data_IF_490366484877
#
_entry.id   IF_490366484877
#
_cell.length_a   1.000
_cell.length_b   1.000
_cell.length_c   1.000
_cell.angle_alpha   90.00
_cell.angle_beta   90.00
_cell.angle_gamma   90.00
#
_symmetry.space_group_name_H-M   'P 1'
#
loop_
_entity.id
_entity.type
_entity.pdbx_description
1 polymer ?
#
# COMPACT_ATOMS: atom_id res chain seq x y z
N UNK A 1 -1.06 11.18 3.28
CA UNK A 1 -1.61 11.95 4.49
C UNK A 1 -2.18 11.53 5.33
N UNK A 2 -3.64 10.81 4.91
CA UNK A 2 -4.59 10.18 6.18
C UNK A 2 -3.74 9.05 7.57
N UNK A 3 -2.96 8.03 7.01
CA UNK A 3 -2.28 7.23 7.68
C UNK A 3 -1.57 7.92 8.74
N UNK A 4 -0.64 8.73 7.82
CA UNK A 4 0.05 9.81 8.90
C UNK A 4 -0.25 10.32 10.14
N UNK A 5 -1.35 10.98 9.74
CA UNK A 5 -2.57 11.50 11.00
C UNK A 5 -3.41 10.52 11.58
N UNK A 6 -3.81 9.37 11.54
CA UNK A 6 -3.68 8.90 12.03
C UNK A 6 -2.95 8.09 13.32
N UNK A 7 -1.67 8.02 12.49
CA UNK A 7 -0.56 7.35 13.70
C UNK A 7 -0.27 8.45 14.56
N UNK A 8 -0.36 9.97 13.95
CA UNK A 8 -0.20 10.77 15.07
C UNK A 8 -0.61 11.22 16.30
N UNK A 9 -1.92 10.59 16.05
CA UNK A 9 -3.14 10.87 17.07
C UNK A 9 -3.52 9.43 17.79
N UNK A 10 -2.78 8.94 17.96
CA UNK A 10 -2.82 7.84 18.65
C UNK A 10 -2.83 8.18 20.11
N UNK A 11 -1.88 8.91 20.15
CA UNK A 11 -1.50 9.44 21.70
C UNK A 11 -2.20 10.27 22.52
N UNK A 12 -2.93 11.05 21.99
CA UNK A 12 -3.99 12.39 21.70
C UNK A 12 -5.36 11.52 22.28
N UNK A 13 -5.89 12.05 23.39
CA UNK A 13 -6.70 11.42 23.81
C UNK A 13 -8.37 11.92 22.73
N UNK A 14 -8.85 10.81 22.38
CA UNK A 14 -9.75 11.15 21.47
C UNK A 14 -11.19 11.99 22.03
N UNK A 15 -11.39 12.16 23.11
CA UNK A 15 -12.29 13.24 23.81
C UNK A 15 -12.45 14.81 23.76
N UNK A 16 -11.05 15.01 23.53
CA UNK A 16 -10.48 16.38 23.50
C UNK A 16 -10.99 16.92 22.26
N UNK A 17 -11.40 16.05 20.69
CA UNK A 17 -11.68 16.93 19.86
C UNK A 17 -12.99 15.73 19.08
N UNK A 18 -14.30 15.41 20.18
CA UNK A 18 -15.63 14.91 19.91
C UNK A 18 -16.61 15.66 19.17
N UNK A 19 -16.61 16.61 20.66
CA UNK A 19 -17.61 17.73 19.97
C UNK A 19 -17.35 19.03 18.77
N UNK A 20 -15.76 18.96 18.56
CA UNK A 20 -15.18 19.92 17.34
C UNK A 20 -15.20 19.16 15.94
N UNK A 21 -14.94 17.86 16.20
CA UNK A 21 -14.22 16.92 14.94
C UNK A 21 -14.93 15.17 14.57
N UNK A 22 -16.17 15.20 15.09
CA UNK A 22 -17.21 14.53 15.04
C UNK A 22 -16.72 13.11 14.23
N UNK A 23 -16.10 13.43 12.75
CA UNK A 23 -15.97 12.58 12.15
C UNK A 23 -14.10 12.02 12.49
N UNK A 24 -13.38 12.73 12.67
CA UNK A 24 -12.40 12.55 13.20
C UNK A 24 -12.21 11.52 14.14
N UNK A 25 -13.13 11.78 15.29
CA UNK A 25 -13.87 11.18 16.28
C UNK A 25 -13.73 9.54 16.09
N UNK A 26 -14.68 9.17 15.11
CA UNK A 26 -15.16 8.13 14.54
C UNK A 26 -14.14 7.61 14.12
N UNK A 27 -13.10 7.66 12.87
CA UNK A 27 -12.49 7.57 12.62
C UNK A 27 -10.91 7.11 13.16
N UNK A 28 -10.09 8.00 14.41
CA UNK A 28 -9.76 7.68 15.49
C UNK A 28 -9.89 6.29 16.37
N UNK A 29 -11.38 6.52 16.46
CA UNK A 29 -12.19 5.28 17.57
C UNK A 29 -12.07 4.61 16.75
N UNK A 30 -12.42 4.01 15.82
CA UNK A 30 -12.44 2.74 14.83
C UNK A 30 -10.97 1.77 14.79
N UNK A 31 -9.89 3.15 14.05
CA UNK A 31 -8.99 2.81 13.75
C UNK A 31 -7.70 2.35 14.78
N UNK A 32 -7.87 3.02 15.96
CA UNK A 32 -6.98 2.82 17.43
C UNK A 32 -7.59 1.77 18.39
N UNK A 33 -9.08 1.19 18.09
CA UNK A 33 -9.48 -0.42 18.39
C UNK A 33 -8.88 -1.43 18.36
N UNK A 34 -8.25 -1.97 19.14
CA UNK A 34 -7.26 -3.23 19.50
C UNK A 34 -6.48 -3.17 18.37
N UNK A 35 -6.59 -4.03 17.76
CA UNK A 35 -5.18 -4.39 16.48
C UNK A 35 -5.48 -3.75 14.91
N UNK A 36 -7.05 -2.51 14.79
CA UNK A 36 -7.59 -1.97 13.71
C UNK A 36 -6.39 -1.51 13.14
N UNK A 37 -5.41 -0.72 14.13
CA UNK A 37 -4.34 0.30 13.42
C UNK A 37 -3.65 -0.76 12.19
N UNK A 38 -3.25 -1.78 12.78
CA UNK A 38 -2.16 -2.77 11.94
C UNK A 38 -3.06 -2.77 10.78
N UNK A 39 -4.13 -3.62 11.19
CA UNK A 39 -5.26 -3.91 10.04
C UNK A 39 -5.67 -2.96 9.02
N UNK A 40 -5.51 -1.78 9.27
CA UNK A 40 -5.27 -0.88 8.62
C UNK A 40 -4.52 -0.54 7.48
N UNK A 41 -3.28 -0.19 8.03
CA UNK A 41 -2.45 -0.12 7.45
C UNK A 41 -1.87 -1.30 6.61
N UNK A 42 -2.02 -2.63 6.72
CA UNK A 42 -1.96 -3.66 5.86
C UNK A 42 -3.11 -3.48 4.74
N UNK A 43 -4.65 -3.03 4.97
CA UNK A 43 -5.55 -2.87 3.91
C UNK A 43 -5.25 -2.27 2.94
N UNK A 44 -4.93 -0.80 3.68
CA UNK A 44 -4.61 0.30 3.01
C UNK A 44 -3.48 0.05 1.75
N UNK A 45 -2.34 -0.20 1.91
CA UNK A 45 -1.04 -0.45 1.34
C UNK A 45 -1.37 -1.20 0.01
N UNK A 46 -2.85 -2.11 -0.30
CA UNK A 46 -3.28 -3.28 -1.34
C UNK A 46 -3.71 -1.92 -1.96
N UNK A 47 -4.53 -0.74 -1.45
CA UNK A 47 -5.40 -0.13 -2.56
C UNK A 47 -4.27 1.31 -2.52
N UNK A 48 -3.20 1.57 -1.90
CA UNK A 48 -2.39 2.31 -2.71
C UNK A 48 -1.87 1.76 -4.07
N UNK A 49 -1.36 -0.09 -3.64
CA UNK A 49 -0.39 -0.49 -4.82
C UNK A 49 -1.53 -0.14 -6.47
N UNK A 50 -2.91 -0.41 -6.02
CA UNK A 50 -3.97 -0.52 -6.63
C UNK A 50 -4.57 1.03 -7.29
N UNK A 51 -4.14 2.00 -6.57
CA UNK A 51 -4.46 3.00 -7.24
C UNK A 51 -3.11 3.77 -7.98
N UNK A 52 -1.75 3.20 -7.86
CA UNK A 52 -0.37 3.62 -8.66
C UNK A 52 -0.73 2.92 -9.49
N UNK A 53 -0.94 2.07 -9.73
CA UNK A 53 -0.87 0.42 -10.77
C UNK A 53 -1.97 1.21 -12.03
N UNK A 54 -3.45 1.14 -11.85
CA UNK A 54 -4.43 1.89 -12.21
C UNK A 54 -4.59 3.30 -13.03
N UNK A 55 -3.52 4.19 -11.92
CA UNK A 55 -2.83 5.49 -12.95
C UNK A 55 -1.91 5.57 -13.74
N UNK A 56 -0.94 4.19 -13.37
CA UNK A 56 0.07 4.38 -14.33
C UNK A 56 -0.41 3.41 -16.10
N UNK A 57 -1.71 3.11 -15.75
CA UNK A 57 -2.05 1.45 -16.74
C UNK A 57 -2.96 3.31 -17.60
N UNK A 58 -3.63 3.55 -17.07
CA UNK A 58 -4.33 5.04 -17.38
C UNK A 58 -3.35 5.87 -17.96
N UNK A 59 -2.33 6.48 -17.66
CA UNK A 59 -1.21 6.82 -18.44
C UNK A 59 -0.07 6.63 -19.06
N UNK A 60 -0.21 5.12 -19.61
CA UNK A 60 0.52 4.60 -20.57
C UNK A 60 -0.14 5.30 -22.12
N UNK A 61 1.09 5.86 -22.56
CA UNK A 61 1.57 6.67 -23.85
C UNK A 61 1.12 5.52 -25.11
N UNK A 62 0.59 5.76 -25.95
CA UNK A 62 0.46 5.48 -27.47
C UNK A 62 1.35 5.56 -28.01
N UNK A 63 2.50 4.27 -28.65
CA UNK A 63 3.97 4.66 -29.05
C UNK A 63 3.56 5.77 -30.49
N UNK A 64 4.25 6.84 -30.31
CA UNK A 64 4.71 8.07 -31.37
C UNK A 64 3.84 9.12 -30.63
N UNK A 65 3.13 9.59 -29.73
CA UNK A 65 2.79 10.69 -29.69
C UNK A 65 3.62 11.48 -29.51
N UNK A 66 4.00 12.71 -29.61
CA UNK A 66 4.38 13.76 -30.31
C UNK A 66 4.12 14.69 -29.04
N UNK A 67 4.19 14.67 -27.97
CA UNK A 67 3.96 15.58 -26.55
C UNK A 67 4.52 16.86 -26.50
N UNK A 68 3.91 17.73 -26.64
CA UNK A 68 4.49 19.04 -26.55
C UNK A 68 6.03 19.32 -27.22
N UNK A 69 5.53 18.96 -28.23
CA UNK A 69 7.09 19.35 -29.39
C UNK A 69 8.30 19.01 -28.55
N UNK A 70 8.32 18.08 -27.37
CA UNK A 70 10.12 17.57 -26.92
C UNK A 70 10.48 16.93 -27.91
N UNK A 71 12.19 17.15 -27.78
CA UNK A 71 12.85 16.37 -28.45
C UNK A 71 12.70 14.51 -28.46
N UNK A 72 12.83 13.85 -29.19
CA UNK A 72 12.25 12.18 -28.88
C UNK A 72 12.85 11.60 -27.91
N UNK A 73 13.92 11.71 -27.53
CA UNK A 73 14.79 11.08 -26.66
C UNK A 73 14.60 11.85 -25.28
N UNK A 74 13.71 13.13 -24.98
CA UNK A 74 12.95 13.47 -23.66
C UNK A 74 11.42 12.87 -23.64
N UNK A 75 10.51 12.77 -24.90
CA UNK A 75 9.40 11.93 -25.06
C UNK A 75 9.74 10.67 -25.12
N UNK A 76 10.93 9.99 -25.51
CA UNK A 76 10.79 8.34 -24.87
C UNK A 76 11.50 7.99 -23.87
N UNK A 77 11.98 9.36 -23.25
CA UNK A 77 12.47 8.31 -21.71
C UNK A 77 11.26 9.22 -20.64
N UNK A 78 10.54 10.25 -20.58
CA UNK A 78 9.80 11.00 -19.69
C UNK A 78 8.28 10.19 -20.04
N UNK A 79 7.81 10.59 -20.88
CA UNK A 79 6.17 9.74 -21.28
C UNK A 79 6.11 8.80 -21.83
N UNK A 80 6.76 7.89 -22.64
CA UNK A 80 7.27 6.75 -23.04
C UNK A 80 6.97 5.49 -21.83
N UNK A 81 8.38 5.88 -20.69
CA UNK A 81 7.90 5.04 -19.55
C UNK A 81 7.24 5.61 -18.55
N UNK A 82 6.71 6.36 -18.49
CA UNK A 82 5.52 6.35 -17.40
C UNK A 82 6.57 7.33 -16.34
N UNK A 83 7.65 7.42 -16.56
CA UNK A 83 8.71 8.69 -15.58
C UNK A 83 7.60 9.67 -14.72
N UNK A 84 6.96 10.57 -15.97
CA UNK A 84 6.19 11.70 -15.85
C UNK A 84 5.09 11.56 -14.91
N UNK A 85 4.48 10.65 -15.33
CA UNK A 85 2.88 10.63 -14.48
C UNK A 85 3.54 10.00 -13.03
N UNK A 86 4.65 9.02 -12.86
CA UNK A 86 5.06 8.54 -11.58
C UNK A 86 5.27 10.04 -10.85
N UNK A 87 6.33 11.02 -11.66
CA UNK A 87 6.64 12.16 -10.99
C UNK A 87 5.31 12.72 -10.43
N UNK A 88 4.40 13.30 -11.16
CA UNK A 88 3.35 13.98 -11.10
C UNK A 88 2.75 13.74 -9.62
N UNK A 89 2.39 12.44 -10.06
CA UNK A 89 1.20 11.45 -8.95
C UNK A 89 2.01 11.77 -7.69
N UNK A 90 3.24 11.86 -7.75
CA UNK A 90 3.99 11.78 -6.04
C UNK A 90 4.35 13.31 -5.93
N UNK A 91 4.53 14.01 -6.26
CA UNK A 91 4.84 15.37 -6.00
C UNK A 91 3.43 16.14 -5.81
N UNK A 92 2.32 16.36 -6.91
CA UNK A 92 1.29 16.77 -6.51
C UNK A 92 0.26 15.97 -6.09
N UNK A 93 -0.17 14.68 -6.37
CA UNK A 93 -0.90 13.66 -5.94
C UNK A 93 -0.62 13.62 -4.56
N UNK A 94 0.58 12.91 -3.83
CA UNK A 94 0.67 12.56 -2.60
C UNK A 94 1.70 13.13 -1.66
N UNK A 95 2.47 14.12 -2.48
CA UNK A 95 3.23 14.48 -1.19
C UNK A 95 2.50 16.01 -0.63
N UNK A 96 1.45 16.55 -1.41
CA UNK A 96 1.03 17.72 -0.93
C UNK A 96 -0.38 17.46 0.19
N UNK A 97 -0.72 16.26 -0.09
CA UNK A 97 -1.40 16.00 0.89
C UNK A 97 -0.96 15.50 2.08
N UNK A 98 0.65 14.79 1.99
CA UNK A 98 1.04 14.39 3.08
C UNK A 98 1.71 15.50 3.97
N UNK A 99 2.16 16.66 3.59
CA UNK A 99 2.28 18.19 3.80
C UNK A 99 0.91 18.43 4.79
N UNK A 100 0.19 19.24 4.24
CA UNK A 100 -1.24 19.24 4.78
C UNK A 100 -1.86 18.19 6.24
N UNK A 101 -1.63 16.89 5.58
CA UNK A 101 -1.96 16.10 6.97
C UNK A 101 -1.03 16.35 7.97
N UNK A 102 0.39 16.39 7.61
CA UNK A 102 1.42 16.82 9.08
C UNK A 102 1.10 17.98 9.80
N UNK A 103 0.81 19.24 8.99
CA UNK A 103 0.80 20.62 9.96
C UNK A 103 -0.60 20.27 10.72
N UNK A 104 -2.04 19.63 9.56
CA UNK A 104 -3.43 19.86 10.49
C UNK A 104 -3.92 18.45 10.07
N UNK A 105 -3.22 17.27 11.19
CA UNK A 105 -3.60 16.64 11.29
C UNK A 105 -5.48 15.96 11.45
N UNK A 106 -6.23 16.60 12.89
CA UNK A 106 -7.40 16.59 12.94
C UNK A 106 -8.26 17.35 11.76
N UNK A 107 -8.35 18.26 10.98
CA UNK A 107 -8.75 18.72 10.15
C UNK A 107 -8.51 17.49 9.30
N UNK A 108 -7.26 16.78 8.56
CA UNK A 108 -7.00 16.34 7.05
C UNK A 108 -7.97 15.02 7.34
N UNK A 109 -7.89 14.53 8.55
CA UNK A 109 -9.22 13.68 8.76
C UNK A 109 -10.65 13.52 8.95
N UNK A 110 -11.19 15.17 9.16
CA UNK A 110 -12.62 14.74 9.73
C UNK A 110 -13.17 14.99 7.74
N UNK A 111 -13.13 13.97 7.86
CA UNK A 111 -14.17 14.28 6.28
C UNK A 111 -14.90 12.80 5.75
N UNK A 112 -15.31 12.37 5.02
CA UNK A 112 -16.22 11.17 4.99
C UNK A 112 -15.61 10.09 4.13
N UNK A 113 -14.38 10.62 2.82
CA UNK A 113 -13.68 10.51 2.45
C UNK A 113 -12.63 9.25 3.35
N UNK A 114 -12.20 9.93 4.59
CA UNK A 114 -10.97 9.20 5.33
C UNK A 114 -11.54 8.13 5.80
N UNK A 115 -12.85 8.11 6.44
CA UNK A 115 -13.86 7.25 6.54
C UNK A 115 -14.52 6.18 5.90
N UNK A 116 -14.51 6.54 4.80
CA UNK A 116 -14.78 5.34 3.81
C UNK A 116 -13.17 4.76 3.65
N UNK A 117 -12.08 5.29 3.53
CA UNK A 117 -11.05 4.85 3.03
C UNK A 117 -10.75 3.87 4.51
N UNK A 118 -11.03 3.94 5.32
CA UNK A 118 -10.64 3.47 6.80
C UNK A 118 -11.78 1.77 6.42
N UNK A 119 -13.14 1.87 6.47
CA UNK A 119 -14.00 0.63 6.40
C UNK A 119 -12.96 -0.12 5.09
N UNK A 120 -12.96 1.42 3.96
CA UNK A 120 -12.79 -0.33 2.91
C UNK A 120 -11.25 -0.73 3.37
N UNK A 121 -10.19 -0.20 3.80
CA UNK A 121 -9.16 -1.05 3.86
C UNK A 121 -9.15 -1.79 5.34
N UNK A 122 -9.82 -2.06 6.28
CA UNK A 122 -10.29 -2.82 7.63
C UNK A 122 -11.19 -3.84 6.53
N UNK A 123 -11.71 -3.73 5.36
CA UNK A 123 -12.79 -4.85 4.39
C UNK A 123 -12.05 -5.62 3.47
N UNK A 124 -10.86 -4.97 3.11
CA UNK A 124 -9.89 -5.75 2.82
C UNK A 124 -9.08 -6.39 3.16
N UNK A 125 -8.17 -5.75 4.15
CA UNK A 125 -7.91 -7.23 5.47
C UNK A 125 -8.72 -7.98 6.30
N UNK A 126 -10.10 -7.99 6.17
CA UNK A 126 -11.23 -8.80 6.19
C UNK A 126 -11.53 -9.90 5.40
N UNK A 127 -11.06 -9.70 4.17
CA UNK A 127 -11.50 -10.64 2.46
C UNK A 127 -9.94 -11.52 3.23
N UNK A 128 -9.11 -10.93 3.18
CA UNK A 128 -8.18 -11.98 3.61
C UNK A 128 -6.73 -12.68 2.39
N UNK A 129 -7.03 -11.37 1.75
CA UNK A 129 -5.85 -11.67 0.45
C UNK A 129 -4.32 -11.28 0.81
N UNK A 130 -4.88 -10.17 1.77
CA UNK A 130 -3.19 -9.70 2.43
C UNK A 130 -2.71 -11.08 3.63
N UNK A 131 -3.35 -12.07 4.20
CA UNK A 131 -3.19 -12.62 5.46
C UNK A 131 -1.47 -13.15 5.51
N UNK A 132 -0.91 -13.27 4.25
CA UNK A 132 0.53 -13.76 4.10
C UNK A 132 1.60 -12.73 4.77
N UNK A 133 1.09 -11.61 5.18
CA UNK A 133 2.17 -10.56 6.02
C UNK A 133 1.89 -10.73 7.53
N UNK A 134 0.99 -11.37 7.88
CA UNK A 134 1.21 -11.88 9.34
C UNK A 134 2.06 -13.65 9.61
N UNK A 135 1.93 -14.52 8.53
CA UNK A 135 3.18 -15.67 8.63
C UNK A 135 4.37 -14.83 8.78
N UNK A 136 4.54 -13.95 7.76
CA UNK A 136 6.04 -13.74 7.63
C UNK A 136 6.12 -12.27 9.54
N UNK A 137 5.34 -11.79 9.80
CA UNK A 137 5.44 -11.29 10.63
C UNK A 137 6.07 -12.32 11.71
N UNK A 138 5.08 -13.69 12.32
CA UNK A 138 4.85 -14.82 13.01
C UNK A 138 6.55 -15.57 12.66
N UNK A 139 6.59 -15.32 11.68
CA UNK A 139 8.23 -15.87 11.14
C UNK A 139 9.46 -15.33 12.25
N UNK A 140 9.18 -14.40 11.90
CA UNK A 140 10.40 -12.88 12.08
C UNK A 140 10.44 -13.02 13.86
N UNK A 141 9.06 -12.68 14.31
CA UNK A 141 8.76 -12.95 15.66
C UNK A 141 9.05 -14.14 16.47
N UNK A 142 9.15 -15.19 16.04
CA UNK A 142 10.17 -16.15 16.07
C UNK A 142 11.76 -16.66 16.08
N UNK A 143 11.92 -15.49 14.94
CA UNK A 143 13.56 -15.72 15.01
C UNK A 143 14.14 -14.47 15.89
N UNK A 144 13.48 -13.42 16.16
CA UNK A 144 13.95 -12.14 17.23
C UNK A 144 13.32 -12.81 18.73
N UNK A 145 12.76 -13.59 18.74
CA UNK A 145 12.26 -13.86 19.86
C UNK A 145 11.04 -12.89 20.71
N UNK A 146 11.10 -11.92 20.08
CA UNK A 146 9.73 -10.82 20.85
C UNK A 146 8.31 -11.30 20.30
N UNK A 147 7.73 -11.35 21.11
CA UNK A 147 6.06 -11.76 20.89
C UNK A 147 5.35 -10.99 20.24
N UNK A 148 4.74 -11.16 19.11
CA UNK A 148 3.97 -10.13 18.40
C UNK A 148 2.58 -9.69 19.43
N UNK A 149 2.81 -8.28 20.29
CA UNK A 149 2.22 -7.59 20.80
C UNK A 149 0.99 -7.55 20.37
N UNK A 150 -0.11 -7.96 20.94
CA UNK A 150 -1.69 -7.89 20.47
C UNK A 150 -2.52 -6.82 21.42
N UNK A 151 -3.18 -6.51 21.28
CA UNK A 151 -4.22 -5.75 22.11
C UNK A 151 -5.81 -6.42 22.36
N UNK A 152 -5.98 -7.67 21.29
CA UNK A 152 -6.85 -8.60 21.58
C UNK A 152 -6.88 -9.93 22.03
N UNK A 153 -7.88 -10.39 22.98
CA UNK A 153 -7.96 -11.47 23.24
C UNK A 153 -7.16 -12.76 22.60
N UNK A 154 -6.84 -13.99 23.26
CA UNK A 154 -6.29 -14.62 22.26
C UNK A 154 -7.94 -15.62 21.37
N UNK A 155 -7.25 -15.74 20.12
CA UNK A 155 -8.04 -16.73 19.25
C UNK A 155 -8.92 -17.90 19.57
N UNK A 156 -10.22 -17.65 19.25
CA UNK A 156 -11.12 -19.51 19.59
C UNK A 156 -10.27 -20.18 18.55
N UNK A 157 -10.66 -21.43 18.52
CA UNK A 157 -10.19 -22.17 17.72
C UNK A 157 -10.76 -22.44 16.24
N UNK A 158 -12.26 -21.66 16.08
CA UNK A 158 -12.69 -21.29 14.54
C UNK A 158 -12.45 -20.12 14.06
N UNK A 159 -11.99 -19.53 15.05
CA UNK A 159 -11.39 -17.91 14.79
C UNK A 159 -10.29 -18.46 14.23
N UNK A 160 -9.45 -19.28 14.89
CA UNK A 160 -7.62 -19.41 14.10
C UNK A 160 -7.98 -19.93 12.98
N UNK A 161 -8.59 -21.27 12.98
CA UNK A 161 -9.36 -22.35 11.83
C UNK A 161 -9.49 -21.14 10.75
N UNK A 162 -9.74 -19.80 10.91
CA UNK A 162 -10.48 -19.38 9.56
C UNK A 162 -9.26 -18.45 9.34
N UNK A 163 -8.46 -17.74 10.30
CA UNK A 163 -7.16 -17.19 9.77
C UNK A 163 -6.18 -17.80 9.12
N UNK A 164 -6.12 -19.43 9.49
CA UNK A 164 -5.09 -20.13 8.40
C UNK A 164 -5.71 -20.29 7.38
N UNK A 165 -6.77 -20.74 6.98
CA UNK A 165 -7.18 -20.77 5.78
C UNK A 165 -7.39 -19.31 4.70
N UNK A 166 -7.23 -18.34 5.41
CA UNK A 166 -7.29 -17.10 4.63
C UNK A 166 -5.53 -17.46 4.50
N UNK A 167 -4.34 -17.51 5.88
CA UNK A 167 -3.13 -17.37 5.23
C UNK A 167 -3.35 -18.30 3.81
N UNK A 168 -2.99 -19.21 4.04
CA UNK A 168 -3.14 -20.00 2.64
C UNK A 168 -3.99 -19.98 0.92
N UNK A 169 -4.65 -18.82 1.32
CA UNK A 169 -5.30 -18.70 0.11
C UNK A 169 -4.55 -17.67 -0.24
N UNK A 170 -4.30 -16.62 0.26
CA UNK A 170 -3.11 -15.46 0.15
C UNK A 170 -1.62 -16.01 -0.61
N UNK A 171 -1.11 -16.58 0.52
CA UNK A 171 0.18 -17.40 0.18
C UNK A 171 -0.35 -17.88 -1.52
N UNK A 172 -1.01 -18.81 -1.87
CA UNK A 172 -1.60 -19.10 -2.93
C UNK A 172 -1.19 -18.22 -4.20
N UNK A 173 -2.21 -17.16 -3.65
CA UNK A 173 -2.52 -15.99 -4.53
C UNK A 173 -1.18 -14.89 -5.07
N UNK A 174 -0.32 -14.79 -3.69
CA UNK A 174 0.96 -14.76 -3.91
C UNK A 174 2.63 -15.49 -4.70
N UNK A 175 2.27 -16.31 -4.61
CA UNK A 175 2.60 -17.51 -4.92
C UNK A 175 2.22 -17.76 -6.64
N UNK A 176 0.81 -17.92 -7.14
CA UNK A 176 0.60 -17.70 -8.21
C UNK A 176 1.68 -16.36 -9.00
N UNK A 177 0.85 -15.06 -8.61
CA UNK A 177 1.31 -13.67 -9.03
C UNK A 177 2.92 -13.22 -9.54
N UNK A 178 3.45 -14.14 -8.40
CA UNK A 178 4.88 -13.98 -8.10
C UNK A 178 5.52 -15.09 -9.55
N UNK A 179 4.91 -16.01 -9.70
CA UNK A 179 5.48 -16.90 -11.12
C UNK A 179 4.82 -16.57 -12.37
N UNK A 180 3.61 -15.55 -12.28
CA UNK A 180 3.27 -14.90 -13.44
C UNK A 180 4.05 -13.88 -13.80
N UNK A 181 4.83 -13.33 -12.83
CA UNK A 181 5.53 -11.62 -12.57
C UNK A 181 7.18 -12.45 -13.18
N UNK A 182 7.62 -13.63 -12.81
CA UNK A 182 8.86 -14.00 -13.02
C UNK A 182 9.01 -14.80 -14.53
N UNK A 183 7.59 -15.28 -15.05
CA UNK A 183 7.57 -15.91 -16.05
C UNK A 183 7.69 -14.61 -17.22
N UNK A 184 7.01 -13.87 -16.83
CA UNK A 184 6.94 -12.72 -17.83
C UNK A 184 8.22 -11.72 -17.93
N UNK A 185 8.94 -11.94 -16.69
CA UNK A 185 10.35 -11.29 -17.53
C UNK A 185 11.37 -12.18 -17.99
N UNK A 186 11.35 -13.31 -17.71
CA UNK A 186 11.92 -14.53 -18.53
C UNK A 186 11.52 -14.42 -19.93
N UNK A 187 10.16 -13.45 -20.32
CA UNK A 187 9.69 -13.90 -21.63
C UNK A 187 10.05 -12.49 -22.74
N UNK A 188 10.54 -11.23 -21.48
CA UNK A 188 10.86 -9.83 -21.88
C UNK A 188 9.87 -9.09 -21.96
N UNK A 189 8.25 -9.56 -21.57
CA UNK A 189 6.80 -8.95 -21.80
C UNK A 189 6.67 -8.34 -20.64
N UNK A 190 7.68 -7.15 -20.42
CA UNK A 190 7.86 -6.08 -19.35
C UNK A 190 8.16 -5.08 -20.01
N UNK A 191 8.25 -4.05 -18.70
CA UNK A 191 8.27 -2.35 -19.31
C UNK A 191 9.96 -2.16 -19.30
N UNK A 192 10.60 -3.30 -19.12
CA UNK A 192 12.19 -3.35 -19.18
C UNK A 192 12.89 -3.04 -20.23
N UNK A 193 13.82 -2.01 -20.22
CA UNK A 193 14.46 -1.44 -21.70
C UNK A 193 15.27 -2.82 -22.16
N UNK A 194 15.10 -2.78 -23.88
CA UNK A 194 15.56 -3.41 -24.54
C UNK A 194 16.97 -3.19 -24.63
N UNK A 195 17.80 -4.71 -24.04
CA UNK A 195 18.98 -4.65 -23.77
C UNK A 195 19.30 -5.19 -22.66
N UNK A 196 18.55 -5.00 -21.86
CA UNK A 196 19.28 -5.63 -20.33
C UNK A 196 18.75 -6.92 -20.45
N UNK A 197 20.24 -7.79 -19.75
CA UNK A 197 19.89 -8.96 -20.20
C UNK A 197 18.80 -9.86 -18.89
N UNK A 198 18.01 -10.81 -19.30
CA UNK A 198 16.70 -11.04 -18.09
C UNK A 198 17.67 -11.75 -16.87
N UNK A 199 18.18 -12.09 -16.61
CA UNK A 199 19.42 -11.95 -15.40
C UNK A 199 19.48 -11.03 -14.39
N UNK A 200 19.87 -9.67 -14.98
CA UNK A 200 20.30 -8.57 -14.22
C UNK A 200 18.81 -8.23 -14.21
N UNK A 201 17.59 -8.44 -14.76
CA UNK A 201 16.43 -8.03 -14.69
C UNK A 201 15.68 -8.45 -13.64
N UNK A 202 15.77 -9.56 -13.32
CA UNK A 202 15.53 -9.66 -11.87
C UNK A 202 16.29 -9.36 -10.38
N UNK A 203 17.55 -9.37 -10.58
CA UNK A 203 18.04 -8.77 -9.76
C UNK A 203 17.81 -7.63 -9.37
N UNK A 204 17.45 -6.69 -10.60
CA UNK A 204 16.89 -5.09 -10.34
C UNK A 204 15.48 -5.15 -9.66
N UNK A 205 14.72 -6.71 -9.96
CA UNK A 205 13.19 -6.66 -9.76
C UNK A 205 13.39 -6.93 -8.19
N UNK A 206 14.37 -7.55 -7.38
CA UNK A 206 14.50 -7.85 -5.69
C UNK A 206 15.04 -6.68 -5.45
N UNK A 207 15.74 -5.98 -5.84
CA UNK A 207 16.58 -4.40 -5.11
C UNK A 207 15.15 -3.72 -4.62
N UNK A 208 14.58 -3.40 -6.45
CA UNK A 208 13.56 -2.33 -6.08
C UNK A 208 12.26 -3.04 -4.76
N UNK A 209 12.00 -4.42 -5.56
CA UNK A 209 10.92 -4.62 -4.13
C UNK A 209 11.79 -4.58 -2.78
N UNK A 210 12.78 -4.51 -2.55
CA UNK A 210 13.57 -4.58 -0.97
C UNK A 210 13.36 -2.74 -0.75
N UNK A 211 13.26 -2.15 -1.81
CA UNK A 211 12.90 -0.26 -1.61
C UNK A 211 11.58 0.04 -1.63
N UNK A 212 10.57 -0.57 -2.44
CA UNK A 212 9.08 -0.54 -2.35
C UNK A 212 8.82 -1.07 -1.29
N UNK A 213 9.20 -2.31 -0.04
CA UNK A 213 9.10 -2.26 1.19
C UNK A 213 9.50 -2.13 2.29
N UNK A 214 10.58 -1.07 1.79
CA UNK A 214 10.55 0.26 2.66
C UNK A 214 9.91 1.73 3.12
N UNK A 215 8.97 1.44 1.93
CA UNK A 215 8.03 2.76 1.94
C UNK A 215 6.65 2.59 2.97
#
# INVERSE_FOLDING_TARGET
GGQGALVGLQLIDKNKYADTHKKAYKCTTLAHKGDNMERFIVGRQFLVVLIVFATNACGATGGNATVLGLPTGANTIFLGSGLAMILTTIMLGQLTAQVVAASCMLDFINNYFMLFSTYVSLFIEFSGLLHCVYLVQIFFAKITRKPVESNEPPRSTPQNIFFWARVMLSVTVLGFSFAVTLTALFQGKTAMWEGVPAGASIAIFFVLMCFVGLM
#
